data_IF_778234455281
#
_entry.id   IF_778234455281
#
_cell.length_a   1.000
_cell.length_b   1.000
_cell.length_c   1.000
_cell.angle_alpha   90.00
_cell.angle_beta   90.00
_cell.angle_gamma   90.00
#
_symmetry.space_group_name_H-M   'P 1'
#
loop_
_entity.id
_entity.type
_entity.pdbx_description
1 polymer ?
#
# COMPACT_ATOMS: atom_id res chain seq x y z
N UNK A 1 -13.37 20.28 -13.22
CA UNK A 1 -14.42 19.24 -13.90
C UNK A 1 -15.69 19.42 -13.58
N UNK A 2 -16.14 19.82 -12.62
CA UNK A 2 -17.81 20.06 -12.48
C UNK A 2 -18.72 21.30 -13.27
N UNK A 3 -17.64 22.37 -13.13
CA UNK A 3 -18.04 24.04 -13.56
C UNK A 3 -18.28 23.41 -15.10
N UNK A 4 -17.15 22.74 -15.62
CA UNK A 4 -17.40 22.66 -17.34
C UNK A 4 -18.42 21.90 -17.60
N UNK A 5 -19.37 20.89 -16.62
CA UNK A 5 -19.90 20.25 -17.87
C UNK A 5 -20.99 20.27 -17.04
N UNK A 6 -21.48 21.25 -15.77
CA UNK A 6 -22.83 22.09 -15.37
C UNK A 6 -23.18 20.82 -14.50
N UNK A 7 -22.23 20.22 -13.50
CA UNK A 7 -22.73 19.41 -12.37
C UNK A 7 -21.85 19.58 -10.81
N UNK A 8 -22.17 20.91 -10.98
CA UNK A 8 -21.98 21.76 -9.37
C UNK A 8 -22.52 20.86 -8.47
N UNK A 9 -23.63 20.77 -8.50
CA UNK A 9 -24.60 20.19 -7.33
C UNK A 9 -23.86 18.92 -6.72
N UNK A 10 -23.52 18.00 -7.98
CA UNK A 10 -23.17 16.51 -7.89
C UNK A 10 -21.95 16.79 -7.08
N UNK A 11 -20.92 17.78 -8.00
CA UNK A 11 -19.56 17.77 -7.19
C UNK A 11 -19.48 18.01 -5.43
N UNK A 12 -20.52 18.98 -5.28
CA UNK A 12 -20.53 19.48 -3.51
C UNK A 12 -20.80 18.12 -2.94
N UNK A 13 -22.17 17.40 -3.31
CA UNK A 13 -22.31 16.15 -2.91
C UNK A 13 -21.32 15.43 -2.35
N UNK A 14 -20.08 15.05 -3.79
CA UNK A 14 -19.48 14.16 -4.11
C UNK A 14 -18.34 14.74 -2.79
N UNK A 15 -17.84 15.94 -2.82
CA UNK A 15 -17.05 16.31 -1.71
C UNK A 15 -17.70 16.35 -0.06
N UNK A 16 -18.54 16.25 -0.11
CA UNK A 16 -19.40 16.02 1.25
C UNK A 16 -19.09 15.21 1.70
N UNK A 17 -19.29 13.87 0.50
CA UNK A 17 -19.25 12.51 0.73
C UNK A 17 -17.73 11.90 1.35
N UNK A 18 -16.91 12.21 0.35
CA UNK A 18 -15.54 12.20 0.49
C UNK A 18 -14.70 12.76 1.84
N UNK A 19 -15.34 13.95 2.12
CA UNK A 19 -14.94 14.35 3.07
C UNK A 19 -15.26 13.60 4.69
N UNK A 20 -16.78 13.16 4.58
CA UNK A 20 -17.34 12.55 5.75
C UNK A 20 -16.32 11.39 5.87
N UNK A 21 -16.54 10.48 4.82
CA UNK A 21 -15.73 9.27 4.67
C UNK A 21 -14.02 9.33 5.59
N UNK A 22 -13.42 10.14 4.77
CA UNK A 22 -12.31 10.06 5.42
C UNK A 22 -12.55 10.46 7.01
N UNK A 23 -12.99 11.23 7.44
CA UNK A 23 -13.22 12.12 8.80
C UNK A 23 -13.71 10.62 9.76
N UNK A 24 -14.46 10.12 9.14
CA UNK A 24 -15.32 8.73 10.06
C UNK A 24 -13.76 7.76 10.35
N UNK A 25 -13.01 7.52 9.34
CA UNK A 25 -12.38 6.81 9.18
C UNK A 25 -11.21 6.98 10.46
N UNK A 26 -11.01 8.58 10.25
CA UNK A 26 -9.97 9.17 11.38
C UNK A 26 -10.97 9.07 12.60
N UNK A 27 -11.95 9.14 12.98
CA UNK A 27 -12.77 9.03 14.27
C UNK A 27 -12.37 7.46 14.81
N UNK A 28 -12.87 6.51 13.59
CA UNK A 28 -12.70 5.15 14.12
C UNK A 28 -11.22 4.88 14.06
N UNK A 29 -9.94 5.18 13.99
CA UNK A 29 -8.71 5.10 13.78
C UNK A 29 -8.21 5.63 15.41
N UNK A 30 -8.67 6.60 15.66
CA UNK A 30 -8.77 7.17 16.94
C UNK A 30 -8.41 6.60 18.70
N UNK A 31 -9.02 5.36 18.60
CA UNK A 31 -9.04 4.39 19.47
C UNK A 31 -7.52 3.48 19.73
N UNK A 32 -6.83 3.79 18.10
CA UNK A 32 -5.70 2.94 17.87
C UNK A 32 -5.08 2.72 19.45
N UNK A 33 -4.24 1.71 19.27
CA UNK A 33 -3.12 1.45 20.93
C UNK A 33 -1.71 1.51 20.02
N UNK A 34 -1.96 1.50 18.89
CA UNK A 34 -0.32 1.77 18.18
C UNK A 34 -0.63 3.18 17.09
N UNK A 35 0.49 3.51 16.88
CA UNK A 35 0.39 4.03 14.94
C UNK A 35 1.86 3.46 14.54
N UNK A 36 1.08 1.90 13.64
CA UNK A 36 1.95 1.36 12.31
C UNK A 36 2.64 2.18 11.48
N UNK A 37 3.74 2.37 11.15
CA UNK A 37 5.20 2.62 10.19
C UNK A 37 4.43 1.73 8.65
N UNK A 38 3.95 2.13 7.72
CA UNK A 38 3.71 1.90 6.59
C UNK A 38 4.03 2.26 5.79
N UNK A 39 4.49 1.41 4.76
CA UNK A 39 5.53 1.90 3.55
C UNK A 39 4.35 1.53 2.92
N UNK A 40 4.81 2.62 1.07
CA UNK A 40 3.43 2.69 0.57
C UNK A 40 4.41 2.81 -1.15
N UNK A 41 4.18 1.36 -1.52
CA UNK A 41 5.11 0.99 -3.01
C UNK A 41 3.93 1.71 -4.09
N UNK A 42 4.10 2.18 -4.70
CA UNK A 42 3.58 2.97 -5.96
C UNK A 42 4.41 2.39 -7.43
N UNK A 43 5.50 1.97 -7.23
CA UNK A 43 6.43 1.08 -8.36
C UNK A 43 8.09 0.86 -7.91
N UNK A 44 7.83 -0.56 -8.94
CA UNK A 44 8.80 -1.44 -8.03
C UNK A 44 10.59 -1.08 -8.81
N UNK A 45 10.28 -0.35 -9.83
CA UNK A 45 11.65 -0.43 -11.09
C UNK A 45 11.99 1.24 -11.10
N UNK A 46 12.76 1.98 -10.96
CA UNK A 46 13.31 1.96 -9.63
C UNK A 46 11.94 1.80 -8.46
N UNK A 47 12.39 1.44 -6.89
CA UNK A 47 11.74 1.96 -6.13
C UNK A 47 10.99 3.37 -5.62
N UNK A 48 9.37 3.51 -5.90
CA UNK A 48 9.08 4.81 -5.71
C UNK A 48 7.72 4.83 -4.69
N UNK A 49 8.41 5.56 -3.36
CA UNK A 49 7.46 6.08 -2.97
C UNK A 49 5.98 6.30 -3.47
N UNK A 50 4.69 5.68 -2.66
CA UNK A 50 3.53 6.83 -3.06
C UNK A 50 2.99 8.02 -3.43
N UNK A 51 2.55 8.72 -3.65
CA UNK A 51 2.30 10.34 -3.62
C UNK A 51 1.36 10.48 -2.30
N UNK A 52 1.62 11.80 -2.16
CA UNK A 52 1.38 13.01 -0.74
C UNK A 52 -0.36 12.19 -0.32
N UNK A 53 -1.31 12.30 -1.36
CA UNK A 53 -2.47 11.76 -0.89
C UNK A 53 -2.58 10.24 -0.27
N UNK A 54 -1.47 9.83 -0.74
CA UNK A 54 -1.47 8.22 -0.44
C UNK A 54 -1.10 8.61 1.24
N UNK A 55 -0.05 9.58 1.83
CA UNK A 55 0.66 9.31 2.48
C UNK A 55 -0.51 10.30 3.62
N UNK A 56 -1.11 11.06 3.17
CA UNK A 56 -2.66 11.88 3.86
C UNK A 56 -3.73 10.40 4.05
N UNK A 57 -4.19 9.55 3.22
CA UNK A 57 -4.59 8.06 3.59
C UNK A 57 -4.15 7.07 4.85
N UNK A 58 -3.13 7.21 4.52
CA UNK A 58 -2.35 6.22 6.05
C UNK A 58 -2.45 7.13 7.25
N UNK A 59 -2.05 8.66 7.00
CA UNK A 59 -2.61 8.98 8.23
C UNK A 59 -3.91 9.05 8.53
N UNK A 60 -5.12 9.38 8.01
CA UNK A 60 -6.24 9.71 8.39
C UNK A 60 -7.02 8.01 8.40
N UNK A 61 -6.36 7.00 8.44
CA UNK A 61 -5.99 5.48 8.57
C UNK A 61 -5.67 5.24 10.03
N UNK A 62 -4.63 6.19 10.51
CA UNK A 62 -4.24 6.48 12.10
C UNK A 62 -2.80 5.27 11.60
N UNK A 63 -2.21 5.13 10.72
CA UNK A 63 -0.82 4.78 10.28
C UNK A 63 0.21 5.81 10.47
N UNK A 64 1.58 5.68 10.08
CA UNK A 64 2.21 6.74 10.23
C UNK A 64 2.67 6.35 8.89
N UNK A 65 3.07 7.39 7.76
CA UNK A 65 3.54 6.94 6.03
C UNK A 65 5.12 6.71 6.17
N UNK A 66 6.18 5.63 5.86
CA UNK A 66 7.17 5.73 5.97
C UNK A 66 7.72 7.03 4.32
N UNK A 67 8.78 7.71 4.66
CA UNK A 67 9.64 7.97 4.08
C UNK A 67 9.07 9.53 2.87
N UNK A 68 9.67 9.84 2.38
CA UNK A 68 8.76 11.33 1.44
C UNK A 68 8.28 10.65 0.27
N UNK A 69 7.02 11.14 0.51
CA UNK A 69 6.32 10.90 -0.99
C UNK A 69 6.64 11.10 -2.51
N UNK A 70 6.36 9.94 -3.60
CA UNK A 70 6.72 10.04 -4.86
C UNK A 70 7.99 10.18 -5.13
N UNK A 71 8.91 9.92 -4.22
CA UNK A 71 10.53 9.66 -4.32
C UNK A 71 10.90 8.85 -4.57
N UNK A 72 12.15 8.28 -4.90
CA UNK A 72 13.40 7.12 -5.26
C UNK A 72 13.47 6.91 -3.80
N UNK A 73 13.58 4.97 -3.41
CA UNK A 73 14.10 4.94 -2.46
C UNK A 73 14.63 3.26 -3.10
N UNK A 74 15.37 2.99 -1.63
CA UNK A 74 16.46 1.55 -1.96
C UNK A 74 15.71 0.27 -1.17
N UNK A 75 16.23 -0.68 -1.14
CA UNK A 75 15.30 -2.25 -0.71
C UNK A 75 16.14 -1.89 0.62
N UNK A 76 16.85 -1.45 0.56
CA UNK A 76 17.94 -0.94 1.98
C UNK A 76 17.76 -0.40 2.95
N UNK A 77 17.14 0.85 2.16
CA UNK A 77 16.74 1.93 3.24
C UNK A 77 15.14 1.35 4.00
N UNK A 78 14.14 0.39 3.02
CA UNK A 78 13.23 0.38 3.28
C UNK A 78 13.62 -0.65 4.65
N UNK A 79 14.50 -1.75 4.53
CA UNK A 79 14.63 -2.57 5.45
C UNK A 79 14.89 -2.15 6.65
N UNK A 80 16.15 -0.89 6.73
CA UNK A 80 16.85 -0.33 7.92
C UNK A 80 15.31 0.69 8.55
N UNK A 81 14.29 0.85 7.72
CA UNK A 81 13.63 1.69 8.69
C UNK A 81 12.45 0.24 9.42
N UNK A 82 12.50 -0.78 8.61
CA UNK A 82 11.88 -1.95 9.40
C UNK A 82 9.97 -1.44 9.71
N UNK A 83 9.27 -1.52 8.32
CA UNK A 83 8.06 -1.07 8.61
C UNK A 83 7.37 -1.97 9.29
N UNK A 84 6.15 -1.66 10.17
CA UNK A 84 4.88 -2.61 10.38
C UNK A 84 4.07 -3.13 9.43
N UNK A 85 3.51 -2.49 8.35
CA UNK A 85 3.17 -2.81 7.20
C UNK A 85 3.52 -2.32 5.62
N UNK A 86 3.95 -3.46 4.84
CA UNK A 86 3.99 -3.22 3.19
C UNK A 86 2.91 -3.78 2.34
N UNK A 87 2.49 -2.01 1.82
CA UNK A 87 1.14 -1.91 0.78
C UNK A 87 2.07 -1.50 -0.15
N UNK A 88 1.61 -1.77 -1.55
CA UNK A 88 2.06 -2.32 -2.89
C UNK A 88 0.81 -2.08 -3.80
N UNK A 89 0.89 -1.14 -4.91
CA UNK A 89 -0.08 -0.76 -5.74
C UNK A 89 0.67 -0.35 -6.68
N UNK A 90 1.56 -1.19 -7.35
CA UNK A 90 1.98 -0.71 -8.99
C UNK A 90 1.23 -0.46 -10.40
N UNK A 91 1.48 0.61 -10.95
CA UNK A 91 0.96 1.35 -11.40
C UNK A 91 0.79 0.79 -13.11
N UNK A 92 -0.40 0.40 -13.40
CA UNK A 92 -0.66 -0.82 -14.52
C UNK A 92 -0.94 -1.97 -13.87
N UNK A 93 -0.51 -2.64 -12.67
CA UNK A 93 -0.43 -3.94 -12.11
C UNK A 93 -1.61 -4.24 -12.19
N UNK A 94 -2.77 -3.46 -11.58
CA UNK A 94 -3.80 -3.42 -11.04
C UNK A 94 -3.59 -3.90 -9.40
N UNK A 95 -4.31 -5.54 -9.11
CA UNK A 95 -3.91 -6.18 -8.05
C UNK A 95 -3.07 -7.49 -8.00
N UNK A 96 -2.07 -7.21 -9.23
CA UNK A 96 -1.21 -7.89 -9.19
C UNK A 96 0.28 -7.99 -8.89
N UNK A 97 0.35 -7.34 -7.98
CA UNK A 97 1.76 -6.96 -7.87
C UNK A 97 2.18 -8.91 -7.13
N UNK A 98 3.46 -9.29 -7.61
CA UNK A 98 3.82 -10.30 -7.31
C UNK A 98 4.71 -10.65 -6.00
N UNK A 99 4.07 -10.20 -4.96
CA UNK A 99 4.50 -9.87 -3.64
C UNK A 99 5.25 -11.21 -3.52
N UNK A 100 5.30 -12.29 -3.46
CA UNK A 100 6.22 -13.92 -3.49
C UNK A 100 7.16 -13.69 -3.97
N UNK A 101 7.57 -12.81 -5.00
CA UNK A 101 8.88 -12.61 -5.50
C UNK A 101 9.74 -11.48 -5.14
N UNK A 102 8.90 -10.84 -4.93
CA UNK A 102 9.05 -8.97 -4.55
C UNK A 102 9.91 -9.23 -3.42
N UNK A 103 9.29 -9.59 -1.96
CA UNK A 103 10.06 -10.15 -1.14
C UNK A 103 11.30 -10.50 -0.64
N UNK A 104 11.07 -11.94 -1.82
CA UNK A 104 13.06 -12.52 -1.29
C UNK A 104 13.92 -12.04 -1.92
N UNK A 105 13.56 -11.41 -3.51
CA UNK A 105 14.40 -10.32 -4.28
C UNK A 105 15.03 -9.31 -3.94
N UNK A 106 14.26 -8.61 -2.45
CA UNK A 106 15.01 -7.49 -1.95
C UNK A 106 15.25 -7.81 -0.94
N UNK A 107 15.76 -9.46 -0.28
CA UNK A 107 16.32 -9.84 1.00
C UNK A 107 14.55 -9.38 2.10
N UNK A 108 13.77 -9.03 2.21
CA UNK A 108 12.38 -8.51 3.28
C UNK A 108 12.10 -9.49 4.00
N UNK A 109 12.37 -10.70 3.84
CA UNK A 109 12.06 -12.08 4.70
C UNK A 109 12.18 -11.30 6.06
N UNK A 110 12.82 -10.91 6.80
CA UNK A 110 13.30 -10.61 8.05
C UNK A 110 12.95 -9.26 8.52
N UNK A 111 11.47 -8.63 7.60
CA UNK A 111 11.12 -7.37 7.87
C UNK A 111 10.09 -8.08 9.03
N UNK A 112 9.80 -6.96 9.74
CA UNK A 112 8.44 -7.18 10.87
C UNK A 112 7.36 -7.40 10.08
N UNK A 113 6.94 -6.46 8.92
CA UNK A 113 5.85 -7.04 8.30
C UNK A 113 5.61 -8.34 7.91
N UNK A 114 6.76 -8.76 7.11
CA UNK A 114 6.89 -9.85 6.50
C UNK A 114 6.19 -11.03 7.66
N UNK A 115 7.07 -11.43 8.82
CA UNK A 115 7.31 -11.77 9.69
C UNK A 115 5.70 -11.84 10.39
N UNK A 116 5.02 -10.57 10.60
CA UNK A 116 3.68 -10.60 11.08
C UNK A 116 2.62 -11.12 9.81
N UNK A 117 3.05 -10.96 8.68
CA UNK A 117 2.24 -11.50 7.88
C UNK A 117 0.98 -10.03 7.46
N UNK A 118 1.65 -8.82 7.27
CA UNK A 118 1.45 -7.77 7.24
C UNK A 118 2.02 -7.25 5.74
N UNK A 119 1.53 -7.71 4.20
CA UNK A 119 2.03 -7.51 3.63
C UNK A 119 0.82 -7.85 2.61
N UNK A 120 0.84 -5.99 1.86
CA UNK A 120 -0.90 -6.73 1.16
C UNK A 120 -0.54 -5.51 -0.08
N UNK A 121 -0.93 -5.84 -1.33
CA UNK A 121 -1.36 -5.38 -2.49
C UNK A 121 -2.80 -4.84 -2.32
N UNK A 122 -2.54 -3.77 -3.02
CA UNK A 122 -4.22 -2.92 -3.30
C UNK A 122 -4.18 -2.68 -4.76
N UNK A 123 -4.99 -2.35 -5.54
CA UNK A 123 -5.40 -2.45 -6.23
C UNK A 123 -4.97 -0.69 -7.27
N UNK A 124 -4.04 -0.76 -8.15
CA UNK A 124 -3.74 0.12 -8.10
C UNK A 124 -4.38 1.43 -8.58
N UNK A 125 -5.53 1.63 -9.44
CA UNK A 125 -6.84 2.26 -9.14
C UNK A 125 -6.78 3.15 -8.26
N UNK A 126 -6.95 2.83 -7.02
CA UNK A 126 -7.61 2.73 -5.91
C UNK A 126 -6.38 3.82 -5.33
N UNK A 127 -5.11 4.64 -5.58
CA UNK A 127 -4.14 4.81 -5.09
C UNK A 127 -3.32 5.73 -5.85
N UNK A 128 -3.33 5.18 -7.36
CA UNK A 128 -2.41 6.14 -8.12
C UNK A 128 -3.23 7.07 -9.00
N UNK A 129 -4.26 7.16 -8.84
CA UNK A 129 -4.91 8.22 -9.53
C UNK A 129 -5.96 9.09 -8.24
N UNK A 130 -5.55 10.24 -7.97
CA UNK A 130 -6.67 11.61 -7.18
C UNK A 130 -8.09 11.59 -6.94
N UNK A 131 -8.88 10.25 -7.32
CA UNK A 131 -10.30 10.45 -7.47
C UNK A 131 -10.91 9.47 -6.38
N UNK A 132 -12.36 9.60 -7.23
CA UNK A 132 -13.20 9.02 -5.97
C UNK A 132 -13.28 7.63 -5.59
N UNK A 133 -12.42 7.40 -6.22
CA UNK A 133 -11.97 5.75 -6.37
C UNK A 133 -11.00 5.65 -4.44
N UNK A 134 -10.15 6.83 -4.41
CA UNK A 134 -9.41 6.91 -3.42
C UNK A 134 -10.42 6.26 -1.93
N UNK A 135 -11.60 6.55 -1.74
CA UNK A 135 -11.90 5.87 -0.75
C UNK A 135 -12.15 4.62 -0.52
N UNK A 136 -12.11 3.50 -1.60
CA UNK A 136 -11.63 2.10 -1.51
C UNK A 136 -10.31 2.34 -0.86
N UNK A 137 -9.21 2.77 -1.76
CA UNK A 137 -7.86 3.02 -0.75
C UNK A 137 -7.72 2.72 0.22
N UNK A 138 -8.71 3.80 0.74
CA UNK A 138 -8.69 4.25 2.25
C UNK A 138 -8.84 3.19 3.15
N UNK A 139 -10.26 2.30 2.69
CA UNK A 139 -10.69 1.31 3.18
C UNK A 139 -9.26 0.09 3.36
N UNK A 140 -8.80 0.10 2.43
CA UNK A 140 -7.81 -0.84 2.24
C UNK A 140 -6.49 -0.62 3.21
N UNK A 141 -6.09 0.47 2.72
CA UNK A 141 -4.99 1.04 3.75
C UNK A 141 -5.71 0.83 5.47
N UNK A 142 -6.65 1.27 5.65
CA UNK A 142 -7.00 0.99 6.97
C UNK A 142 -7.46 -0.46 7.82
N UNK A 143 -7.75 -0.69 7.05
CA UNK A 143 -7.76 -2.61 7.08
C UNK A 143 -6.58 -3.12 7.48
N UNK A 144 -5.52 -2.86 6.62
CA UNK A 144 -4.40 -3.07 6.51
C UNK A 144 -3.23 -2.79 7.89
N UNK A 145 -3.88 -1.08 8.31
CA UNK A 145 -2.78 -0.70 9.22
C UNK A 145 -3.82 -0.92 10.39
N UNK A 146 -5.02 -1.30 10.93
CA UNK A 146 -5.61 -1.37 12.08
C UNK A 146 -6.85 -3.02 11.90
N UNK A 147 -6.88 -3.87 11.69
CA UNK A 147 -7.72 -5.14 11.03
C UNK A 147 -8.98 -4.62 12.26
N UNK A 148 -8.52 -4.64 13.97
CA UNK A 148 -9.46 -4.60 14.33
C UNK A 148 -10.35 -3.76 14.61
N UNK A 149 -9.99 -2.63 13.94
CA UNK A 149 -11.14 -1.60 13.90
C UNK A 149 -11.60 -1.45 12.26
N UNK A 150 -11.37 -1.68 11.34
CA UNK A 150 -11.30 -2.03 10.06
C UNK A 150 -12.22 -3.06 9.27
N UNK A 151 -13.28 -3.17 8.83
CA UNK A 151 -13.61 -4.59 8.36
C UNK A 151 -12.96 -4.72 7.25
N UNK A 152 -12.71 -6.11 6.84
CA UNK A 152 -11.58 -6.14 5.71
C UNK A 152 -11.90 -6.12 4.36
N UNK A 153 -11.51 -5.18 3.61
CA UNK A 153 -11.69 -4.55 2.34
C UNK A 153 -11.91 -6.18 1.19
N UNK A 154 -12.62 -6.55 0.49
CA UNK A 154 -12.72 -7.71 -0.45
C UNK A 154 -11.26 -7.69 -1.48
N UNK A 155 -11.15 -6.44 -2.12
CA UNK A 155 -9.62 -6.49 -3.19
C UNK A 155 -8.64 -5.97 -2.01
N UNK A 156 -8.34 -5.93 -1.32
CA UNK A 156 -7.14 -6.42 -0.34
C UNK A 156 -6.49 -7.77 -0.10
N UNK A 157 -5.51 -7.60 -1.32
CA UNK A 157 -4.87 -8.88 -1.32
C UNK A 157 -3.33 -8.71 -0.19
N UNK A 158 -3.54 -10.39 1.12
CA UNK A 158 -2.29 -10.51 1.57
C UNK A 158 -1.41 -11.44 1.06
N UNK A 159 -0.50 -11.45 1.24
CA UNK A 159 0.79 -12.64 1.17
C UNK A 159 0.30 -13.52 1.45
N UNK A 160 -0.04 -14.85 0.97
CA UNK A 160 -0.21 -15.94 1.59
C UNK A 160 0.71 -16.73 2.72
N UNK A 161 0.58 -17.38 3.84
CA UNK A 161 1.17 -17.65 4.39
C UNK A 161 2.54 -19.30 4.27
N UNK A 162 2.03 -19.98 3.08
CA UNK A 162 2.89 -20.76 2.50
C UNK A 162 3.69 -20.33 1.94
N UNK A 163 3.49 -19.05 1.01
CA UNK A 163 4.48 -18.48 0.20
C UNK A 163 5.52 -17.57 1.03
N UNK A 164 5.48 -17.45 2.16
CA UNK A 164 6.56 -16.72 3.13
C UNK A 164 7.40 -18.10 3.53
N UNK A 165 6.90 -19.31 3.99
CA UNK A 165 8.14 -20.45 3.93
C UNK A 165 8.91 -20.71 2.64
N UNK A 166 8.12 -20.55 1.56
CA UNK A 166 8.51 -21.30 0.26
C UNK A 166 9.71 -20.07 -0.09
N UNK A 167 9.56 -18.14 0.53
CA UNK A 167 10.56 -17.40 0.32
C UNK A 167 11.68 -17.77 1.57
N UNK A 168 11.73 -18.23 2.60
CA UNK A 168 11.99 -18.41 3.64
C UNK A 168 13.62 -19.70 3.20
N UNK A 169 12.67 -20.66 2.44
CA UNK A 169 13.62 -21.53 1.63
C UNK A 169 14.26 -21.80 0.47
N UNK A 170 14.28 -20.44 -0.18
CA UNK A 170 15.00 -19.87 -1.41
C UNK A 170 16.06 -18.99 -0.98
N UNK A 171 16.36 -19.15 -0.07
CA UNK A 171 17.70 -18.13 -0.05
C UNK A 171 18.65 -18.86 -0.45
N UNK A 172 19.08 -19.56 -1.40
CA UNK A 172 19.98 -20.31 -1.49
C UNK A 172 20.25 -19.29 -2.96
N UNK A 173 21.05 -18.49 -3.21
CA UNK A 173 21.17 -18.06 -4.47
C UNK A 173 21.72 -18.82 -5.83
N UNK A 174 20.76 -19.05 -6.84
CA UNK A 174 21.29 -19.98 -7.89
C UNK A 174 21.79 -18.32 -8.83
N UNK A 175 23.57 -18.51 -9.01
CA UNK A 175 23.44 -17.29 -9.60
C UNK A 175 23.08 -17.35 -11.61
N UNK A 176 21.55 -18.43 -11.95
CA UNK A 176 21.25 -18.32 -13.40
C UNK A 176 20.75 -17.79 -13.50
N UNK A 177 19.79 -16.90 -12.46
CA UNK A 177 18.46 -16.55 -12.84
C UNK A 177 18.55 -14.84 -13.25
N UNK A 178 19.63 -13.76 -13.31
CA UNK A 178 19.57 -12.38 -13.15
C UNK A 178 19.08 -12.41 -15.01
N UNK A 179 18.78 -12.86 -15.64
CA UNK A 179 18.77 -12.26 -17.38
C UNK A 179 17.36 -12.14 -17.96
N UNK A 180 15.85 -12.51 -17.22
CA UNK A 180 14.90 -12.80 -18.31
C UNK A 180 13.82 -11.45 -18.02
N UNK A 181 14.45 -10.19 -17.82
CA UNK A 181 13.23 -9.07 -17.98
C UNK A 181 14.00 -7.85 -18.75
N UNK A 182 14.54 -8.32 -20.06
CA UNK A 182 14.48 -6.56 -21.28
C UNK A 182 13.45 -7.46 -22.07
N UNK A 183 12.19 -7.22 -21.89
CA UNK A 183 11.29 -6.60 -22.77
C UNK A 183 9.61 -6.06 -22.75
N UNK A 184 9.88 -4.71 -22.48
CA UNK A 184 9.00 -3.73 -23.30
C UNK A 184 9.02 -2.44 -23.05
#
# INVERSE_FOLDING_TARGET
IAAVVDAQPQAESLITQMQSTIASTRHRSASRTSTPIVYCEEWGKPLIHSQTWVAELVEAAGGRYLGTPGTHTTAEDIAAADPDVLLFAWCGAGNRVPLERVIPQRNWQSLKAVREHRVFCIPDQYLNTPAPTLLEGLACIAAATHPPLHPIHPELIQLGRAEITAAEASSDPDPSQASAWSAK
#
